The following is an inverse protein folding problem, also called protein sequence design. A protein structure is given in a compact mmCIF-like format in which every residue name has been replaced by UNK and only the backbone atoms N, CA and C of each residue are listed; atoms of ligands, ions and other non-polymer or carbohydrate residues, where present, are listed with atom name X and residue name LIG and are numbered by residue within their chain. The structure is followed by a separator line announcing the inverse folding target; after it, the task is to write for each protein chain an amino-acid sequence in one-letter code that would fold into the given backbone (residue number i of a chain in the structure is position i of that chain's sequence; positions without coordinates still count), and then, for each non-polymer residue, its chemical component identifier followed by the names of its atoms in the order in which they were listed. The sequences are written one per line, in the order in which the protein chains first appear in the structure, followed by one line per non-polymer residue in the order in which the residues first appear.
data_IF_873396950441
#
_entry.id   IF_873396950441
#
_cell.length_a   1.000
_cell.length_b   1.000
_cell.length_c   1.000
_cell.angle_alpha   90.00
_cell.angle_beta   90.00
_cell.angle_gamma   90.00
#
_symmetry.space_group_name_H-M   'P 1'
#
loop_
_entity.id
_entity.type
_entity.pdbx_description
1 polymer ?
#
# COMPACT_ATOMS: atom_id res chain seq x y z
N UNK A 1 -13.55 30.07 -16.77
CA UNK A 1 -15.23 30.11 -16.77
C UNK A 1 -15.30 28.38 -17.21
N UNK A 2 -14.46 27.64 -18.30
CA UNK A 2 -14.30 26.81 -18.61
C UNK A 2 -12.58 25.81 -17.90
N UNK A 3 -12.94 24.77 -17.46
CA UNK A 3 -11.32 24.01 -17.33
C UNK A 3 -11.39 22.72 -16.28
N UNK A 4 -10.41 21.80 -17.16
CA UNK A 4 -10.85 20.75 -16.27
C UNK A 4 -9.22 20.46 -15.14
N UNK A 5 -9.99 20.02 -14.50
CA UNK A 5 -8.84 20.09 -13.32
C UNK A 5 -7.82 19.54 -13.26
N UNK A 6 -6.43 19.30 -13.06
CA UNK A 6 -5.49 19.12 -12.94
C UNK A 6 -5.45 17.65 -11.96
N UNK A 7 -4.60 16.84 -12.92
CA UNK A 7 -4.37 15.50 -12.33
C UNK A 7 -3.69 15.42 -10.88
N UNK A 8 -3.56 14.55 -9.66
CA UNK A 8 -2.82 14.37 -8.65
C UNK A 8 -1.21 13.78 -9.01
N UNK A 9 -0.72 14.05 -8.52
CA UNK A 9 0.72 13.55 -8.70
C UNK A 9 0.93 12.01 -7.98
N UNK A 10 1.58 10.88 -8.69
CA UNK A 10 1.78 10.01 -7.65
C UNK A 10 2.93 10.00 -6.42
N UNK A 11 2.42 8.92 -5.91
CA UNK A 11 3.11 8.73 -4.45
C UNK A 11 4.56 7.98 -4.76
N UNK A 12 5.14 8.70 -4.04
CA UNK A 12 6.71 7.85 -4.07
C UNK A 12 7.24 6.70 -3.51
N UNK A 13 7.58 5.62 -4.18
CA UNK A 13 8.23 4.36 -3.52
C UNK A 13 8.91 4.21 -2.45
N UNK A 14 9.01 3.63 -1.24
CA UNK A 14 9.58 3.02 -0.22
C UNK A 14 10.88 2.64 -0.54
N UNK A 15 12.03 3.07 0.15
CA UNK A 15 13.06 2.53 -0.15
C UNK A 15 13.26 1.02 0.75
N UNK A 16 14.11 0.16 0.10
CA UNK A 16 14.26 -1.03 0.52
C UNK A 16 14.75 -1.16 1.79
N UNK A 17 14.55 -2.61 2.93
CA UNK A 17 15.53 -2.51 3.91
C UNK A 17 16.91 -3.32 4.08
N UNK A 18 17.77 -3.19 4.15
CA UNK A 18 19.05 -3.16 4.22
C UNK A 18 19.50 -4.78 4.77
N UNK A 19 20.56 -5.81 3.95
CA UNK A 19 20.47 -7.11 4.34
C UNK A 19 21.11 -6.87 5.81
N UNK A 20 21.00 -7.70 6.69
CA UNK A 20 21.66 -8.13 7.62
C UNK A 20 22.93 -9.06 7.01
N UNK A 21 24.08 -8.45 8.18
CA UNK A 21 25.42 -9.07 7.87
C UNK A 21 25.78 -10.57 8.25
N UNK A 22 26.54 -11.22 7.77
CA UNK A 22 26.55 -12.48 8.02
C UNK A 22 27.89 -12.55 9.45
N UNK A 23 27.31 -13.14 10.07
CA UNK A 23 28.40 -13.80 11.48
C UNK A 23 29.81 -13.97 11.23
N UNK A 24 30.69 -13.71 11.72
CA UNK A 24 32.44 -14.38 11.06
C UNK A 24 32.12 -15.55 12.37
N UNK A 25 32.75 -16.27 11.22
CA UNK A 25 33.65 -17.68 11.52
C UNK A 25 34.36 -17.73 13.17
N UNK A 26 34.43 -18.29 13.90
CA UNK A 26 35.61 -18.38 14.70
C UNK A 26 36.89 -18.94 14.61
N UNK A 27 38.26 -18.20 15.11
CA UNK A 27 39.73 -18.57 14.98
C UNK A 27 39.30 -19.82 15.37
N UNK A 28 40.34 -20.53 15.23
CA UNK A 28 41.33 -21.88 16.37
C UNK A 28 41.32 -22.09 17.53
N UNK A 29 40.64 -21.07 18.36
CA UNK A 29 40.94 -20.93 20.18
C UNK A 29 39.66 -20.88 20.55
N UNK A 30 38.82 -21.67 20.63
CA UNK A 30 37.61 -22.59 21.36
C UNK A 30 36.69 -21.22 21.54
N UNK A 31 36.83 -20.27 20.14
CA UNK A 31 35.68 -19.08 20.03
C UNK A 31 34.23 -19.56 19.49
N UNK A 32 32.83 -18.56 20.03
CA UNK A 32 31.91 -19.04 19.31
C UNK A 32 32.40 -18.18 17.68
N UNK A 33 30.94 -18.56 17.15
CA UNK A 33 30.65 -18.12 15.66
C UNK A 33 30.01 -17.37 16.13
N UNK A 34 29.89 -15.88 14.96
CA UNK A 34 29.72 -14.34 15.46
C UNK A 34 28.12 -14.94 14.61
N UNK A 35 27.23 -14.27 15.56
CA UNK A 35 25.58 -14.14 15.08
C UNK A 35 25.57 -13.06 13.42
N UNK A 36 24.70 -13.61 12.72
CA UNK A 36 24.17 -12.68 11.83
C UNK A 36 23.65 -11.85 12.30
N UNK A 37 23.59 -10.51 11.66
CA UNK A 37 22.74 -9.34 11.78
C UNK A 37 21.26 -9.58 11.39
N UNK A 38 20.53 -8.68 12.32
CA UNK A 38 19.01 -8.46 11.30
C UNK A 38 18.73 -7.98 10.40
N UNK A 39 17.78 -8.27 9.54
CA UNK A 39 17.92 -7.29 8.28
C UNK A 39 17.26 -6.13 8.64
N UNK A 40 17.43 -4.76 7.85
CA UNK A 40 16.36 -3.67 8.45
C UNK A 40 15.42 -3.95 7.58
N UNK A 41 14.17 -2.75 8.47
CA UNK A 41 13.05 -3.08 7.96
C UNK A 41 12.63 -2.25 6.29
N UNK A 42 11.79 -2.06 5.37
CA UNK A 42 11.28 -1.98 4.22
C UNK A 42 10.74 -0.16 4.58
N UNK A 43 10.58 0.89 3.87
CA UNK A 43 10.35 2.36 4.29
C UNK A 43 8.97 1.89 3.35
N UNK A 44 8.03 2.62 4.19
CA UNK A 44 6.77 2.89 3.72
C UNK A 44 6.75 3.61 2.17
N UNK A 45 5.44 3.53 1.07
CA UNK A 45 5.25 3.85 0.37
C UNK A 45 4.38 5.31 0.67
N UNK A 46 4.69 6.75 -0.34
CA UNK A 46 4.12 7.97 -0.10
C UNK A 46 2.63 8.27 -0.43
N UNK A 47 1.75 8.73 -0.41
CA UNK A 47 0.17 9.27 -0.67
C UNK A 47 0.66 9.77 -1.92
N UNK A 48 -0.80 9.61 -2.76
CA UNK A 48 -0.95 10.32 -4.10
C UNK A 48 -1.73 11.31 -3.84
N UNK A 49 -1.53 12.35 -4.47
CA UNK A 49 -1.89 13.72 -4.26
C UNK A 49 -3.22 14.03 -5.04
N UNK A 50 -3.65 14.36 -4.83
CA UNK A 50 -5.21 15.12 -4.93
C UNK A 50 -5.71 15.80 -6.21
N UNK A 51 -6.59 15.39 -7.21
CA UNK A 51 -6.89 15.87 -7.78
C UNK A 51 -7.52 17.03 -8.01
N UNK A 52 -7.35 18.28 -8.58
CA UNK A 52 -7.80 19.38 -8.76
C UNK A 52 -8.89 20.17 -9.35
N UNK A 53 -9.84 20.52 -8.65
CA UNK A 53 -10.88 21.07 -9.25
C UNK A 53 -11.26 21.33 -10.40
N UNK A 54 -12.44 21.42 -11.18
CA UNK A 54 -12.96 21.48 -12.69
C UNK A 54 -13.16 23.00 -12.36
N UNK A 55 -13.57 23.73 -13.97
CA UNK A 55 -13.89 25.26 -13.59
C UNK A 55 -14.81 25.80 -13.27
N UNK A 56 -14.73 27.10 -12.79
CA UNK A 56 -16.14 27.62 -11.73
C UNK A 56 -17.30 27.39 -12.67
N UNK A 57 -17.77 26.97 -13.87
CA UNK A 57 -18.57 27.05 -14.36
C UNK A 57 -19.23 25.69 -14.89
N UNK A 58 -18.02 25.41 -15.69
CA UNK A 58 -18.03 23.77 -16.95
C UNK A 58 -16.72 23.37 -16.42
N UNK A 59 -16.64 22.22 -16.05
CA UNK A 59 -15.21 21.23 -15.77
C UNK A 59 -15.31 20.38 -15.24
N UNK A 60 -14.47 18.73 -15.67
CA UNK A 60 -14.40 18.02 -14.85
C UNK A 60 -13.37 17.94 -13.63
N UNK A 61 -13.73 17.39 -12.27
CA UNK A 61 -12.90 17.10 -11.61
C UNK A 61 -11.17 16.44 -12.54
N UNK A 62 -10.15 17.01 -11.82
CA UNK A 62 -9.12 15.96 -12.00
C UNK A 62 -8.71 14.81 -11.23
N UNK A 63 -8.45 13.60 -11.73
CA UNK A 63 -8.43 12.66 -11.07
C UNK A 63 -7.17 12.39 -9.86
N UNK A 64 -7.59 11.88 -8.94
CA UNK A 64 -6.59 11.50 -7.61
C UNK A 64 -4.74 10.90 -8.43
N UNK A 65 -3.50 10.93 -8.02
CA UNK A 65 -2.67 10.35 -7.99
C UNK A 65 -2.13 9.23 -7.41
N UNK A 66 -2.05 7.93 -8.04
CA UNK A 66 -1.87 6.84 -7.23
C UNK A 66 -0.71 6.75 -5.77
N UNK A 67 -1.26 6.04 -5.17
CA UNK A 67 -0.04 5.88 -3.47
C UNK A 67 1.03 4.89 -3.87
N UNK A 68 2.20 5.59 -3.64
CA UNK A 68 3.65 4.55 -3.86
C UNK A 68 3.37 3.35 -3.32
N UNK A 69 4.46 2.36 -3.37
CA UNK A 69 4.61 1.01 -3.05
C UNK A 69 5.64 1.18 -1.89
N UNK A 70 4.82 -0.13 -0.77
CA UNK A 70 5.72 0.10 0.27
C UNK A 70 7.04 -0.87 -0.10
N UNK A 71 7.92 -1.19 0.43
CA UNK A 71 9.18 -1.94 -0.11
C UNK A 71 9.36 -2.90 0.67
N UNK A 72 10.00 -3.97 0.47
CA UNK A 72 10.57 -5.34 1.40
C UNK A 72 11.23 -5.05 2.53
N UNK A 73 11.21 -5.41 3.46
CA UNK A 73 12.07 -5.85 4.65
C UNK A 73 13.80 -6.49 3.75
N UNK A 74 14.73 -6.23 4.76
CA UNK A 74 15.65 -7.03 4.69
C UNK A 74 16.06 -8.28 5.35
N UNK A 75 16.72 -9.34 4.15
CA UNK A 75 16.79 -10.55 4.89
C UNK A 75 17.88 -10.52 6.17
N UNK A 76 17.90 -11.43 7.31
CA UNK A 76 18.71 -11.67 7.78
C UNK A 76 20.05 -12.07 8.05
N UNK A 77 21.07 -11.89 8.19
CA UNK A 77 22.27 -12.46 8.18
C UNK A 77 22.34 -14.11 8.69
N UNK A 78 23.07 -14.55 7.92
CA UNK A 78 23.69 -15.60 8.73
C UNK A 78 24.35 -16.27 9.63
N UNK A 79 23.95 -17.02 10.90
CA UNK A 79 24.89 -17.14 11.53
C UNK A 79 26.11 -18.04 10.85
N UNK A 80 26.96 -18.21 12.20
CA UNK A 80 28.71 -18.57 11.92
C UNK A 80 29.01 -19.90 12.32
N UNK A 81 29.69 -20.61 11.85
CA UNK A 81 30.02 -21.93 12.57
C UNK A 81 31.09 -21.54 13.57
N UNK A 82 30.77 -22.09 14.81
CA UNK A 82 31.92 -22.34 16.12
C UNK A 82 33.22 -23.36 16.06
N UNK A 83 34.39 -22.77 16.82
CA UNK A 83 35.47 -23.70 16.41
C UNK A 83 35.11 -24.91 17.17
N UNK A 84 35.84 -26.13 15.89
CA UNK A 84 35.22 -27.50 16.38
C UNK A 84 35.81 -27.88 17.36
N UNK A 85 37.08 -27.42 18.47
CA UNK A 85 36.85 -28.13 19.69
C UNK A 85 35.96 -27.85 20.60
N UNK A 86 35.02 -27.14 20.94
CA UNK A 86 34.31 -26.27 22.06
C UNK A 86 33.51 -25.05 21.38
N UNK A 87 33.26 -24.59 20.26
CA UNK A 87 33.06 -23.22 20.12
C UNK A 87 31.54 -23.65 19.29
N UNK A 88 30.58 -23.02 20.25
CA UNK A 88 28.97 -23.16 19.72
C UNK A 88 29.09 -21.87 18.90
N UNK A 89 28.02 -22.41 17.38
CA UNK A 89 27.72 -21.36 16.14
C UNK A 89 26.98 -20.39 16.56
N UNK A 90 27.39 -19.52 16.34
CA UNK A 90 26.49 -18.36 15.95
C UNK A 90 24.77 -18.39 15.70
N UNK A 91 24.20 -17.88 16.26
CA UNK A 91 22.82 -17.56 15.86
C UNK A 91 22.49 -16.95 14.73
N UNK A 92 21.91 -16.92 13.48
CA UNK A 92 21.37 -16.23 12.43
C UNK A 92 20.57 -15.08 13.34
N UNK A 93 20.42 -13.76 12.29
CA UNK A 93 19.37 -13.10 12.29
C UNK A 93 18.33 -12.87 11.90
N UNK A 94 17.64 -11.71 12.31
CA UNK A 94 15.93 -11.64 11.57
C UNK A 94 15.77 -11.29 10.67
N UNK A 95 15.04 -11.82 10.02
CA UNK A 95 14.49 -10.22 8.81
C UNK A 95 14.37 -9.23 9.30
N UNK A 96 13.83 -8.35 8.58
CA UNK A 96 13.20 -7.02 8.65
C UNK A 96 11.87 -7.10 8.22
N UNK A 97 10.88 -6.38 9.10
CA UNK A 97 9.50 -5.84 8.53
C UNK A 97 9.23 -5.70 7.34
N UNK A 98 8.41 -5.84 6.47
CA UNK A 98 8.20 -4.21 5.06
C UNK A 98 7.82 -3.83 5.39
N UNK A 99 7.37 -2.56 4.60
CA UNK A 99 7.39 -1.48 4.20
C UNK A 99 5.26 -1.05 3.74
N UNK A 100 4.69 -0.57 4.17
CA UNK A 100 3.39 -0.56 3.84
C UNK A 100 3.01 0.26 2.48
N UNK A 101 2.47 -0.09 1.87
CA UNK A 101 1.48 0.72 0.66
C UNK A 101 1.39 2.23 1.08
N UNK A 102 1.58 3.16 0.43
CA UNK A 102 1.38 4.66 0.56
C UNK A 102 -0.32 4.42 0.10
N UNK A 103 -0.90 5.07 1.56
CA UNK A 103 -2.30 4.94 1.81
C UNK A 103 -2.69 6.61 0.60
N UNK A 104 -4.12 6.19 0.22
CA UNK A 104 -4.94 7.18 -0.57
C UNK A 104 -3.80 7.26 -1.77
N UNK A 105 -4.19 6.72 -3.22
CA UNK A 105 -4.42 7.60 -4.24
C UNK A 105 -5.04 8.56 -3.78
N UNK A 106 -5.07 9.71 -4.23
CA UNK A 106 -5.04 10.84 -3.95
C UNK A 106 -6.87 11.04 -4.50
N UNK A 107 -7.50 12.04 -3.68
CA UNK A 107 -8.99 11.97 -3.92
C UNK A 107 -9.15 12.68 -5.09
N UNK A 108 -10.38 12.13 -6.23
CA UNK A 108 -10.54 13.02 -7.40
C UNK A 108 -10.81 13.96 -6.54
N UNK A 109 -10.59 15.25 -7.95
CA UNK A 109 -11.08 16.68 -7.98
C UNK A 109 -12.84 16.51 -8.01
N UNK A 110 -13.14 17.73 -7.41
CA UNK A 110 -14.82 18.21 -7.67
C UNK A 110 -14.92 18.48 -9.16
N UNK A 111 -15.95 18.44 -9.76
CA UNK A 111 -16.40 18.91 -11.61
C UNK A 111 -16.52 20.68 -11.40
N UNK A 112 -16.81 21.21 -12.17
CA UNK A 112 -17.06 22.35 -12.12
C UNK A 112 -18.74 23.23 -11.50
N UNK A 113 -18.51 24.43 -11.55
CA UNK A 113 -19.90 24.78 -10.56
C UNK A 113 -21.18 24.90 -10.75
N UNK A 114 -21.59 24.61 -12.14
CA UNK A 114 -22.76 24.13 -12.65
C UNK A 114 -22.93 23.14 -13.49
N UNK A 115 -21.78 22.82 -14.35
CA UNK A 115 -21.40 21.31 -15.22
C UNK A 115 -20.22 21.18 -14.75
N UNK A 116 -20.02 19.26 -14.24
CA UNK A 116 -19.00 18.74 -14.45
C UNK A 116 -19.42 17.48 -13.72
N UNK A 117 -18.50 16.15 -13.87
CA UNK A 117 -18.55 15.51 -13.22
C UNK A 117 -17.19 15.52 -12.22
N UNK A 118 -17.23 14.58 -11.09
CA UNK A 118 -16.05 14.58 -10.15
C UNK A 118 -15.08 13.71 -11.01
N UNK A 119 -13.85 14.29 -10.85
CA UNK A 119 -12.47 13.03 -11.06
C UNK A 119 -12.49 11.60 -10.42
N UNK A 120 -12.26 10.96 -10.41
CA UNK A 120 -12.14 9.57 -10.09
C UNK A 120 -10.80 9.24 -8.83
N UNK A 121 -10.73 8.98 -8.09
CA UNK A 121 -9.93 8.51 -7.14
C UNK A 121 -8.51 7.86 -7.54
N UNK A 122 -7.59 7.46 -6.63
CA UNK A 122 -6.50 7.45 -7.46
C UNK A 122 -6.26 5.95 -6.61
N UNK A 123 -5.36 5.31 -6.92
CA UNK A 123 -5.54 3.78 -6.43
C UNK A 123 -4.51 3.65 -4.81
N UNK A 124 -4.87 2.81 -4.13
CA UNK A 124 -4.04 2.78 -3.58
C UNK A 124 -2.27 2.10 -3.66
N UNK A 125 -1.08 2.33 -2.79
CA UNK A 125 -0.18 1.42 -2.93
C UNK A 125 0.62 0.14 -2.84
N UNK A 126 0.62 -0.93 -3.03
CA UNK A 126 1.15 -1.81 -2.69
C UNK A 126 1.99 -2.34 -1.32
N UNK A 127 1.52 -2.80 -0.60
CA UNK A 127 2.61 -3.13 0.55
C UNK A 127 3.62 -4.54 0.11
N UNK A 128 5.05 -3.90 1.02
CA UNK A 128 6.52 -4.62 0.66
C UNK A 128 5.86 -6.20 1.17
N UNK A 129 7.07 -6.86 0.91
CA UNK A 129 7.22 -8.65 1.36
C UNK A 129 8.22 -8.20 2.69
N UNK A 130 8.03 -8.99 3.57
CA UNK A 130 8.40 -9.53 4.65
C UNK A 130 9.84 -10.08 4.58
N UNK A 131 11.04 -9.24 5.23
CA UNK A 131 12.15 -10.06 5.50
C UNK A 131 12.52 -11.38 6.41
N UNK A 132 13.29 -12.04 5.07
CA UNK A 132 13.31 -13.83 5.48
C UNK A 132 14.68 -13.66 6.71
N UNK A 133 14.25 -14.73 7.45
CA UNK A 133 15.41 -14.94 8.58
C UNK A 133 16.48 -15.87 8.29
N UNK A 134 17.36 -15.41 8.81
CA UNK A 134 18.88 -16.03 8.11
C UNK A 134 18.69 -17.25 8.81
N UNK A 135 20.02 -18.36 8.46
CA UNK A 135 20.20 -19.61 8.39
C UNK A 135 20.92 -19.73 9.34
N UNK A 136 21.34 -20.57 10.48
CA UNK A 136 21.97 -21.70 11.63
C UNK A 136 22.80 -22.51 11.41
N UNK A 137 24.04 -22.80 10.90
CA UNK A 137 24.69 -23.65 10.42
C UNK A 137 24.93 -25.05 11.43
N UNK A 138 25.20 -24.14 12.66
CA UNK A 138 25.43 -25.64 13.88
C UNK A 138 24.34 -25.45 15.24
N UNK A 139 24.44 -25.68 16.33
CA UNK A 139 23.12 -25.40 17.46
C UNK A 139 22.38 -24.04 18.01
N UNK A 140 22.96 -23.10 16.72
CA UNK A 140 22.71 -21.67 16.91
C UNK A 140 21.05 -21.84 16.48
N UNK A 141 20.31 -21.06 16.62
CA UNK A 141 18.94 -20.80 16.57
C UNK A 141 18.72 -19.61 15.26
N UNK A 142 17.93 -20.30 14.45
CA UNK A 142 17.64 -19.95 13.13
C UNK A 142 16.85 -18.40 13.45
N UNK A 143 17.11 -17.54 12.17
CA UNK A 143 16.39 -16.31 12.12
C UNK A 143 14.77 -16.13 12.48
N UNK A 144 14.33 -15.48 12.92
CA UNK A 144 12.46 -14.83 12.98
C UNK A 144 12.54 -14.27 11.48
N UNK A 145 11.42 -14.44 10.20
CA UNK A 145 11.09 -14.33 9.72
C UNK A 145 9.59 -13.05 10.43
N UNK A 146 9.49 -11.93 8.77
CA UNK A 146 8.89 -11.26 9.59
C UNK A 146 7.60 -10.43 8.58
N UNK A 147 6.64 -9.54 8.39
CA UNK A 147 5.15 -9.65 8.41
C UNK A 147 5.79 -8.90 7.06
N UNK A 148 4.74 -8.65 6.33
CA UNK A 148 4.67 -8.22 4.56
C UNK A 148 3.72 -7.12 5.12
N UNK A 149 3.92 -5.86 4.31
CA UNK A 149 3.43 -4.88 4.45
C UNK A 149 1.81 -4.82 4.35
N UNK A 150 1.33 -3.52 4.59
CA UNK A 150 -0.31 -3.90 4.44
C UNK A 150 -0.43 -2.68 3.34
N UNK A 151 -1.39 -3.41 2.49
CA UNK A 151 -1.70 -2.30 1.27
C UNK A 151 -2.29 -1.17 1.16
N UNK A 152 -1.91 -0.62 0.59
CA UNK A 152 -2.82 1.35 0.78
C UNK A 152 -4.15 1.34 0.57
N UNK A 153 -4.86 1.79 0.76
CA UNK A 153 -6.30 2.53 0.42
C UNK A 153 -6.44 3.17 -0.47
N UNK A 154 -7.41 3.02 -1.86
CA UNK A 154 -7.75 3.35 -3.11
C UNK A 154 -7.96 4.98 -2.34
N UNK A 155 -8.23 6.08 -3.07
CA UNK A 155 -9.15 7.23 -3.04
C UNK A 155 -10.53 7.68 -3.49
N UNK A 156 -10.63 8.43 -2.85
CA UNK A 156 -12.69 8.79 -3.22
C UNK A 156 -12.40 9.59 -4.34
N UNK A 157 -13.36 8.91 -5.17
CA UNK A 157 -14.00 9.95 -6.46
C UNK A 157 -14.34 11.48 -5.90
N UNK A 158 -14.64 12.17 -6.77
CA UNK A 158 -15.05 13.44 -6.24
C UNK A 158 -16.12 13.53 -6.83
N UNK A 159 -17.12 14.67 -6.39
CA UNK A 159 -18.44 14.70 -6.69
C UNK A 159 -19.06 15.47 -8.31
N UNK A 160 -19.47 15.20 -8.49
CA UNK A 160 -20.44 15.87 -9.97
C UNK A 160 -21.10 17.28 -8.61
N UNK A 161 -21.53 18.02 -9.55
CA UNK A 161 -21.84 19.64 -9.22
C UNK A 161 -23.36 19.37 -9.48
N UNK A 162 -23.79 20.36 -8.74
CA UNK A 162 -25.18 21.24 -8.39
C UNK A 162 -26.19 20.50 -9.42
N UNK A 163 -26.23 21.18 -10.65
CA UNK A 163 -26.97 20.80 -11.50
C UNK A 163 -27.07 19.51 -12.64
N UNK A 164 -25.74 19.54 -13.28
CA UNK A 164 -25.53 18.46 -14.04
C UNK A 164 -24.34 17.47 -13.72
N UNK A 165 -23.83 16.36 -13.25
CA UNK A 165 -22.55 15.78 -13.35
C UNK A 165 -22.24 14.47 -12.38
N UNK A 166 -21.80 13.74 -12.99
CA UNK A 166 -21.79 12.56 -11.81
C UNK A 166 -20.73 12.43 -11.09
N UNK A 167 -21.21 11.86 -10.51
CA UNK A 167 -19.66 11.55 -9.28
C UNK A 167 -18.61 10.72 -10.13
N UNK A 168 -17.18 10.63 -9.81
CA UNK A 168 -15.97 10.12 -9.98
C UNK A 168 -16.01 8.88 -9.33
N UNK A 169 -15.27 8.17 -10.02
CA UNK A 169 -15.13 6.53 -9.41
C UNK A 169 -14.26 6.55 -8.28
N UNK A 170 -14.27 5.61 -7.19
CA UNK A 170 -13.40 5.63 -6.24
C UNK A 170 -12.23 5.07 -6.69
N UNK A 171 -10.93 4.80 -5.97
CA UNK A 171 -9.83 4.21 -6.73
C UNK A 171 -9.77 2.67 -6.38
N UNK A 172 -8.99 2.06 -6.64
CA UNK A 172 -8.53 0.53 -5.88
C UNK A 172 -7.62 0.59 -5.03
N UNK A 173 -7.99 -0.46 -4.29
CA UNK A 173 -6.48 0.13 -2.81
C UNK A 173 -5.88 -1.84 -3.52
N UNK A 174 -4.42 -1.20 -2.64
CA UNK A 174 -3.41 -1.87 -3.02
C UNK A 174 -3.14 -2.97 -1.96
N UNK A 175 -2.92 -4.11 -2.43
CA UNK A 175 -2.56 -5.27 -2.51
C UNK A 175 -1.80 -5.11 -0.76
N UNK A 176 -1.65 -6.41 0.11
CA UNK A 176 -1.09 -6.28 1.24
C UNK A 176 -0.23 -7.28 0.65
N UNK A 177 1.23 -7.17 1.16
CA UNK A 177 2.33 -8.06 0.86
C UNK A 177 2.52 -9.04 1.91
N UNK A 178 3.71 -9.85 1.11
CA UNK A 178 3.56 -11.52 1.17
C UNK A 178 4.37 -11.41 2.63
N UNK A 179 4.08 -12.67 3.25
CA UNK A 179 5.15 -12.97 4.46
C UNK A 179 6.56 -13.26 4.30
N UNK A 180 7.51 -12.84 5.38
CA UNK A 180 8.98 -12.92 4.84
C UNK A 180 9.47 -14.84 5.07
N UNK A 181 8.16 -15.35 5.66
CA UNK A 181 8.56 -17.05 5.48
C UNK A 181 7.86 -17.52 6.86
N UNK A 182 8.28 -19.06 7.12
CA UNK A 182 7.16 -19.45 8.75
C UNK A 182 6.75 -18.99 9.66
N UNK A 183 6.04 -18.29 10.51
CA UNK A 183 5.69 -17.96 11.26
C UNK A 183 5.58 -16.86 10.98
N UNK A 184 5.71 -15.55 10.37
CA UNK A 184 5.10 -14.32 9.69
C UNK A 184 3.59 -14.22 9.08
N UNK A 185 3.37 -13.42 9.42
CA UNK A 185 1.93 -13.08 8.33
C UNK A 185 1.95 -12.10 7.76
N UNK A 186 1.12 -12.41 6.89
CA UNK A 186 0.60 -11.26 5.16
C UNK A 186 -0.23 -10.31 5.63
N UNK A 187 0.80 -9.24 4.87
CA UNK A 187 0.40 -7.87 5.43
C UNK A 187 -1.50 -7.85 4.66
N UNK A 188 -2.31 -6.86 5.35
CA UNK A 188 -4.09 -6.87 5.03
C UNK A 188 -3.82 -6.04 3.51
N UNK A 189 -4.94 -6.46 3.17
CA UNK A 189 -5.31 -5.56 1.53
C UNK A 189 -5.65 -4.64 2.19
N UNK A 190 -5.80 -3.49 0.89
CA UNK A 190 -6.33 -1.82 1.38
C UNK A 190 -7.56 -1.71 1.15
N UNK A 191 -8.78 -1.00 1.37
CA UNK A 191 -9.77 -0.63 1.14
C UNK A 191 -10.03 -0.31 0.05
N UNK A 192 -11.12 -0.29 -0.40
CA UNK A 192 -11.39 0.42 -2.13
C UNK A 192 -11.89 2.11 -1.56
N UNK A 193 -11.64 2.75 -2.37
CA UNK A 193 -12.02 4.28 -2.14
C UNK A 193 -13.49 4.26 -2.68
N UNK A 194 -14.37 4.90 -2.21
CA UNK A 194 -15.74 4.95 -2.27
C UNK A 194 -15.84 6.09 -3.26
N UNK A 195 -16.87 5.96 -4.14
CA UNK A 195 -17.39 6.49 -5.22
C UNK A 195 -18.17 8.16 -5.14
N UNK A 196 -17.66 9.12 -5.75
CA UNK A 196 -18.12 10.60 -5.63
C UNK A 196 -20.01 10.58 -5.66
N UNK A 197 -20.46 11.45 -4.70
CA UNK A 197 -22.07 11.96 -5.08
C UNK A 197 -21.67 12.78 -6.48
N UNK A 198 -23.41 12.27 -7.24
CA UNK A 198 -24.40 13.45 -8.22
C UNK A 198 -25.04 14.12 -7.30
N UNK A 199 -25.75 15.59 -7.84
CA UNK A 199 -26.16 16.43 -6.56
C UNK A 199 -27.69 16.04 -7.38
N UNK A 200 -28.01 16.96 -8.14
CA UNK A 200 -29.00 17.01 -8.81
C UNK A 200 -29.44 16.08 -9.62
N UNK A 201 -28.98 16.28 -11.06
CA UNK A 201 -29.25 15.22 -12.23
C UNK A 201 -27.54 15.02 -12.54
N UNK A 202 -27.46 12.93 -12.56
CA UNK A 202 -26.18 12.48 -12.97
C UNK A 202 -26.20 11.13 -11.88
N UNK A 203 -25.51 10.57 -12.16
CA UNK A 203 -25.12 9.61 -11.83
C UNK A 203 -24.29 8.82 -10.38
N UNK A 204 -24.19 8.38 -9.61
CA UNK A 204 -22.92 8.39 -8.60
C UNK A 204 -22.06 7.38 -9.30
N UNK A 205 -20.77 7.71 -8.59
CA UNK A 205 -19.12 7.12 -8.89
C UNK A 205 -19.49 5.71 -8.22
N UNK A 206 -19.09 4.86 -8.99
CA UNK A 206 -19.09 3.34 -8.57
C UNK A 206 -17.63 3.24 -7.38
N UNK A 207 -17.56 2.69 -6.41
CA UNK A 207 -16.53 2.68 -5.37
C UNK A 207 -15.61 1.51 -6.09
N UNK A 208 -14.10 1.70 -5.76
CA UNK A 208 -12.75 0.97 -5.80
C UNK A 208 -12.96 -0.33 -5.03
N UNK A 209 -12.26 -1.15 -5.62
CA UNK A 209 -12.39 -2.77 -4.96
C UNK A 209 -11.24 -2.89 -4.03
N UNK A 210 -11.68 -3.48 -3.00
CA UNK A 210 -10.85 -3.88 -2.27
C UNK A 210 -9.83 -4.67 -2.50
N UNK A 211 -8.63 -4.43 -1.89
CA UNK A 211 -7.26 -5.97 -2.22
C UNK A 211 -7.56 -6.88 -1.59
N UNK A 212 -6.42 -7.89 -2.06
CA UNK A 212 -6.34 -9.52 -1.11
C UNK A 212 -5.09 -8.85 -0.15
N UNK A 213 -5.50 -9.93 0.76
CA UNK A 213 -4.69 -9.31 2.36
C UNK A 213 -4.84 -10.33 3.43
N UNK A 214 -4.18 -10.33 4.60
CA UNK A 214 -4.44 -11.03 5.47
C UNK A 214 -4.63 -9.87 6.60
N UNK A 215 -6.24 -9.74 6.85
CA UNK A 215 -7.46 -9.94 5.97
C UNK A 215 -7.32 -9.18 4.84
N UNK A 216 -7.93 -9.66 3.56
CA UNK A 216 -8.81 -8.89 2.57
C UNK A 216 -9.20 -7.49 2.98
N UNK A 217 -8.98 -6.52 2.34
CA UNK A 217 -9.28 -5.31 2.21
C UNK A 217 -11.27 -5.35 1.73
N UNK A 218 -11.91 -4.16 2.18
CA UNK A 218 -12.93 -4.01 1.85
C UNK A 218 -13.18 -2.87 0.36
N UNK A 219 -14.61 -3.47 -0.30
CA UNK A 219 -15.14 -2.40 -1.42
C UNK A 219 -15.37 -1.40 -1.05
N UNK A 220 -15.15 0.02 -1.58
CA UNK A 220 -15.66 1.31 -1.17
C UNK A 220 -17.42 1.55 -1.63
N UNK A 221 -17.62 2.18 -1.39
CA UNK A 221 -19.56 2.26 -1.36
C UNK A 221 -19.51 3.01 -2.96
N UNK A 222 -20.10 2.52 -3.41
CA UNK A 222 -20.65 3.57 -4.26
C UNK A 222 -21.55 4.62 -4.00
N UNK A 223 -21.64 6.04 -4.91
CA UNK A 223 -22.04 7.26 -4.28
C UNK A 223 -23.79 7.08 -4.83
N UNK A 224 -23.97 8.20 -3.70
CA UNK A 224 -25.44 8.71 -4.34
C UNK A 224 -25.46 9.50 -5.89
N UNK A 225 -26.81 8.86 -6.16
CA UNK A 225 -27.40 9.72 -7.72
C UNK A 225 -27.84 10.40 -7.72
N UNK A 226 -27.85 11.69 -8.48
CA UNK A 226 -28.74 12.80 -8.56
C UNK A 226 -30.16 12.59 -7.91
N UNK A 227 -30.48 13.32 -6.96
CA UNK A 227 -32.02 13.57 -6.15
C UNK A 227 -33.26 13.90 -7.34
N UNK A 228 -33.00 14.07 -8.44
CA UNK A 228 -34.24 14.64 -9.59
C UNK A 228 -33.57 13.02 -10.51
N UNK A 229 -32.64 13.19 -11.04
CA UNK A 229 -32.34 12.03 -12.01
C UNK A 229 -31.00 11.40 -11.52
N UNK A 230 -30.81 10.04 -11.63
CA UNK A 230 -29.44 9.39 -11.24
C UNK A 230 -29.50 8.16 -10.68
N UNK A 231 -28.55 6.96 -11.33
CA UNK A 231 -28.75 5.90 -10.40
C UNK A 231 -27.43 6.20 -9.14
N UNK A 232 -27.57 5.16 -8.48
CA UNK A 232 -26.48 5.33 -7.28
C UNK A 232 -25.71 4.30 -8.08
N UNK A 233 -23.88 4.66 -7.63
CA UNK A 233 -22.85 4.01 -7.91
C UNK A 233 -23.18 2.77 -7.71
N UNK A 234 -22.25 1.42 -8.14
CA UNK A 234 -22.15 0.02 -8.22
C UNK A 234 -21.27 0.21 -6.03
N UNK A 235 -20.99 -0.78 -5.59
CA UNK A 235 -20.56 -0.47 -4.62
C UNK A 235 -19.26 -1.41 -5.05
N UNK A 236 -18.19 -1.51 -4.82
CA UNK A 236 -16.96 -2.14 -5.25
C UNK A 236 -16.80 -3.26 -4.74
N UNK A 237 -15.87 -4.05 -5.25
CA UNK A 237 -15.91 -6.00 -4.69
C UNK A 237 -14.64 -5.89 -3.66
N UNK A 238 -15.14 -6.86 -2.86
CA UNK A 238 -14.58 -7.31 -1.15
C UNK A 238 -14.16 -9.19 -2.06
N UNK A 239 -12.49 -9.06 -2.53
CA UNK A 239 -11.89 -10.16 -2.78
C UNK A 239 -11.59 -11.64 -1.90
#
# INVERSE_FOLDING_TARGET
MFGIGGGGGSGGDGGAGGLGANGKSAGPTGANGGNGGDGGNGAMGGAGGAGGAGGLLFGTGGDGGRGGNGSAGGGGGFGSFGDITNGDGGNAGRGGDAGNGGNGGGAGGNGGGLFGNGGAGGDGGVGGEGGKGGLAPAPGVPGGSNDGGKGGNGGNGGNGWVLFGNGGAGGDAGAGGSAGGAGAVAGAGGKGGDGGDAQLIGDGGSGGNGATGAPNGAGGAGGLGGVLFGQPGAVGASP
#
